data_IF_679128659213
#
_entry.id   IF_679128659213
#
_cell.length_a   1.000
_cell.length_b   1.000
_cell.length_c   1.000
_cell.angle_alpha   90.00
_cell.angle_beta   90.00
_cell.angle_gamma   90.00
#
_symmetry.space_group_name_H-M   'P 1'
#
loop_
_entity.id
_entity.type
_entity.pdbx_description
1 polymer ?
#
# COMPACT_ATOMS: atom_id res chain seq x y z
N UNK A 1 7.82 41.01 27.32
CA UNK A 1 6.76 40.01 26.08
C UNK A 1 7.80 38.65 26.24
N UNK A 2 7.86 37.87 26.67
CA UNK A 2 8.74 36.76 26.67
C UNK A 2 8.35 35.61 26.06
N UNK A 3 8.57 35.48 24.73
CA UNK A 3 8.20 34.66 23.80
C UNK A 3 8.57 33.19 24.49
N UNK A 4 7.46 32.52 24.94
CA UNK A 4 7.86 30.97 25.21
C UNK A 4 7.64 30.34 23.96
N UNK A 5 8.38 29.47 23.55
CA UNK A 5 8.74 28.99 22.60
C UNK A 5 8.03 27.61 23.20
N UNK A 6 7.28 26.92 22.71
CA UNK A 6 7.09 25.45 23.87
C UNK A 6 7.48 24.88 22.52
N UNK A 7 8.70 24.07 23.30
CA UNK A 7 9.37 22.91 22.79
C UNK A 7 8.03 21.41 22.81
N UNK A 8 7.79 21.61 21.72
CA UNK A 8 7.21 20.03 21.75
C UNK A 8 7.60 19.05 22.11
N UNK A 9 8.04 18.29 23.55
CA UNK A 9 8.53 17.49 23.69
C UNK A 9 7.79 16.16 22.82
N UNK A 10 8.14 15.43 21.73
CA UNK A 10 6.98 14.85 21.49
C UNK A 10 8.11 13.48 22.26
N UNK A 11 6.83 12.83 22.67
CA UNK A 11 6.51 11.24 23.11
C UNK A 11 6.99 10.15 21.84
N UNK A 12 8.19 9.63 22.09
CA UNK A 12 9.14 9.03 20.95
C UNK A 12 8.58 7.78 21.26
N UNK A 13 7.67 7.43 20.06
CA UNK A 13 7.42 5.95 19.66
C UNK A 13 8.81 4.82 19.39
N UNK A 14 8.28 3.96 20.07
CA UNK A 14 9.35 2.61 20.14
C UNK A 14 9.16 2.25 18.74
N UNK A 15 7.89 1.60 18.10
CA UNK A 15 7.85 1.32 16.62
C UNK A 15 7.25 2.74 15.84
N UNK A 16 8.20 2.67 14.73
CA UNK A 16 8.03 3.82 13.78
C UNK A 16 7.60 3.22 12.43
N UNK A 17 7.18 4.17 11.22
CA UNK A 17 6.59 3.82 9.88
C UNK A 17 7.15 2.83 9.58
N UNK A 18 8.38 2.81 9.24
CA UNK A 18 9.32 2.17 8.75
C UNK A 18 9.37 0.58 9.37
N UNK A 19 9.16 0.86 10.74
CA UNK A 19 9.27 -1.01 11.39
C UNK A 19 8.08 -1.81 11.24
N UNK A 20 6.68 -1.17 10.77
CA UNK A 20 5.24 -1.62 10.49
C UNK A 20 5.12 -1.97 8.68
N UNK A 21 6.10 -1.58 8.42
CA UNK A 21 6.05 -0.96 6.18
C UNK A 21 7.41 -0.89 6.15
N UNK A 22 7.82 -2.76 5.32
CA UNK A 22 9.07 -2.66 5.06
C UNK A 22 8.84 -2.05 3.36
N UNK A 23 9.41 -1.64 3.03
CA UNK A 23 9.72 -1.54 1.35
C UNK A 23 10.99 -1.80 1.06
N UNK A 24 11.13 -2.78 -0.04
CA UNK A 24 12.24 -3.73 -0.26
C UNK A 24 12.92 -2.79 -1.19
N UNK A 25 13.92 -2.82 -1.40
CA UNK A 25 14.91 -2.27 -2.62
C UNK A 25 14.81 -3.05 -3.68
N UNK A 26 14.39 -1.91 -5.14
CA UNK A 26 14.39 -2.42 -6.45
C UNK A 26 15.94 -3.04 -6.24
N UNK A 27 15.74 -4.44 -7.07
CA UNK A 27 16.75 -4.97 -7.08
C UNK A 27 17.50 -5.07 -8.13
N UNK A 28 19.13 -5.37 -8.23
CA UNK A 28 19.83 -4.62 -9.35
C UNK A 28 19.87 -5.72 -10.82
N UNK A 29 19.58 -6.96 -10.28
CA UNK A 29 19.25 -7.89 -11.64
C UNK A 29 17.88 -8.68 -11.38
N UNK A 30 16.90 -9.21 -12.72
CA UNK A 30 16.20 -9.72 -12.68
C UNK A 30 16.84 -11.48 -12.62
N UNK A 31 16.09 -12.17 -11.80
CA UNK A 31 16.15 -13.26 -11.70
C UNK A 31 17.28 -14.20 -11.05
N UNK A 32 18.39 -12.96 -10.54
CA UNK A 32 19.19 -13.45 -9.48
C UNK A 32 19.36 -12.40 -8.40
N UNK A 33 17.90 -11.80 -8.31
CA UNK A 33 18.42 -11.09 -6.61
C UNK A 33 17.92 -11.93 -5.54
N UNK A 34 17.70 -11.05 -4.40
CA UNK A 34 17.85 -11.32 -3.32
C UNK A 34 16.69 -11.59 -2.66
N UNK A 35 15.77 -11.48 -3.16
CA UNK A 35 13.96 -11.17 -2.71
C UNK A 35 13.31 -11.94 -2.89
N UNK A 36 12.19 -12.05 -2.23
CA UNK A 36 11.49 -13.26 -1.70
C UNK A 36 10.45 -13.82 -3.26
N UNK A 37 10.23 -14.99 -3.39
CA UNK A 37 9.61 -15.43 -4.68
C UNK A 37 8.42 -16.34 -4.23
N UNK A 38 7.78 -16.32 -5.20
CA UNK A 38 6.68 -17.47 -4.88
C UNK A 38 6.48 -18.63 -4.58
N UNK A 39 7.79 -19.35 -4.64
CA UNK A 39 8.14 -20.27 -4.21
C UNK A 39 8.88 -20.74 -3.41
N UNK A 40 9.28 -19.42 -2.71
CA UNK A 40 10.09 -19.58 -1.38
C UNK A 40 9.99 -20.39 -0.28
N UNK A 41 10.70 -21.38 -0.01
CA UNK A 41 10.38 -22.22 0.82
C UNK A 41 10.10 -21.33 2.37
N UNK A 42 8.60 -21.82 2.72
CA UNK A 42 7.56 -20.63 4.14
C UNK A 42 7.11 -22.17 5.04
N UNK A 43 6.70 -21.62 6.08
CA UNK A 43 5.30 -21.95 6.78
C UNK A 43 4.41 -22.97 5.90
N UNK A 44 4.07 -24.51 5.97
CA UNK A 44 3.89 -25.40 5.54
C UNK A 44 3.75 -25.53 3.81
N UNK A 45 4.83 -25.01 2.91
CA UNK A 45 5.11 -25.08 2.03
C UNK A 45 5.97 -24.26 1.46
N UNK A 46 5.09 -23.50 -0.21
CA UNK A 46 5.45 -22.76 -0.66
C UNK A 46 5.00 -20.82 0.25
N UNK A 47 5.74 -19.77 -0.15
CA UNK A 47 5.30 -18.58 0.23
C UNK A 47 4.14 -18.25 -0.70
N UNK A 48 3.72 -18.41 -1.82
CA UNK A 48 2.41 -18.22 -2.45
C UNK A 48 2.71 -19.08 -3.36
N UNK A 49 1.83 -20.59 -3.94
CA UNK A 49 2.20 -21.08 -4.68
C UNK A 49 1.63 -20.69 -5.93
N UNK A 50 2.51 -21.25 -6.87
CA UNK A 50 2.13 -20.91 -8.49
C UNK A 50 0.84 -21.61 -8.61
N UNK A 51 0.35 -22.67 -8.56
CA UNK A 51 -0.65 -23.08 -8.50
C UNK A 51 -2.23 -22.23 -8.23
N UNK A 52 -1.73 -21.36 -7.05
CA UNK A 52 -2.71 -20.65 -6.81
C UNK A 52 -2.81 -19.28 -7.61
N UNK A 53 -1.71 -18.86 -7.83
CA UNK A 53 -1.22 -17.55 -8.55
C UNK A 53 -1.81 -17.58 -10.09
N UNK A 54 -1.66 -18.51 -10.73
CA UNK A 54 -2.19 -19.20 -11.91
C UNK A 54 -3.90 -19.57 -12.25
N UNK A 55 -4.53 -19.47 -11.13
CA UNK A 55 -5.78 -19.20 -10.77
C UNK A 55 -6.64 -17.66 -10.95
N UNK A 56 -5.64 -16.82 -10.88
CA UNK A 56 -5.52 -15.16 -11.20
C UNK A 56 -6.02 -14.64 -12.34
N UNK A 57 -6.61 -13.24 -13.02
CA UNK A 57 -5.95 -12.72 -13.95
C UNK A 57 -4.18 -12.93 -14.31
N UNK A 58 -4.09 -12.91 -15.63
CA UNK A 58 -2.66 -12.59 -15.84
C UNK A 58 -2.52 -10.87 -15.32
N UNK A 59 -1.24 -10.76 -14.79
CA UNK A 59 -1.37 -9.19 -14.24
C UNK A 59 -0.97 -8.06 -15.08
N UNK A 60 -0.50 -8.71 -16.30
CA UNK A 60 -0.05 -8.01 -17.44
C UNK A 60 0.10 -8.60 -18.58
N UNK A 61 -1.07 -7.94 -19.78
CA UNK A 61 -1.29 -8.52 -21.01
C UNK A 61 -0.45 -9.34 -21.84
N UNK A 62 0.61 -8.31 -21.83
CA UNK A 62 2.04 -8.02 -22.69
C UNK A 62 3.20 -9.44 -22.30
N UNK A 63 2.67 -9.98 -20.75
CA UNK A 63 3.76 -10.59 -20.50
C UNK A 63 2.51 -12.34 -20.29
N UNK A 64 3.38 -13.39 -20.76
CA UNK A 64 2.92 -14.86 -20.44
C UNK A 64 2.80 -15.32 -19.09
N UNK A 65 2.23 -15.86 -18.47
CA UNK A 65 1.87 -16.47 -16.87
C UNK A 65 3.28 -16.86 -16.32
N UNK A 66 4.14 -17.31 -17.10
CA UNK A 66 5.52 -18.06 -16.24
C UNK A 66 6.59 -17.19 -16.47
N UNK A 67 6.19 -15.54 -17.42
CA UNK A 67 7.31 -14.70 -17.39
C UNK A 67 6.92 -13.65 -15.96
N UNK A 68 5.47 -13.89 -16.05
CA UNK A 68 5.25 -13.10 -14.75
C UNK A 68 5.32 -14.00 -13.17
N UNK A 69 5.01 -15.23 -13.58
CA UNK A 69 5.19 -16.06 -12.27
C UNK A 69 6.72 -16.34 -11.92
N UNK A 70 7.72 -16.08 -12.93
CA UNK A 70 9.31 -16.01 -12.37
C UNK A 70 9.59 -14.83 -11.86
N UNK A 71 9.41 -13.31 -12.65
CA UNK A 71 9.60 -12.25 -12.20
C UNK A 71 8.81 -11.72 -10.62
N UNK A 72 7.63 -12.77 -10.72
CA UNK A 72 7.56 -11.82 -9.13
C UNK A 72 7.82 -11.57 -7.87
N UNK A 73 8.30 -10.63 -7.61
CA UNK A 73 9.10 -10.40 -5.93
C UNK A 73 7.59 -9.50 -5.00
N UNK A 74 8.69 -9.88 -3.88
CA UNK A 74 7.68 -9.05 -2.42
C UNK A 74 8.81 -7.77 -2.87
N UNK A 75 7.84 -7.26 -2.94
CA UNK A 75 8.76 -5.44 -3.02
C UNK A 75 8.00 -5.11 -1.58
N UNK A 76 7.41 -5.34 -0.59
CA UNK A 76 7.06 -4.68 0.71
C UNK A 76 6.44 -5.88 1.56
N UNK A 77 6.95 -5.52 2.36
CA UNK A 77 6.03 -6.42 4.03
C UNK A 77 5.49 -5.85 4.59
N UNK A 78 3.78 -5.81 5.21
CA UNK A 78 3.08 -5.23 6.45
C UNK A 78 2.93 -6.30 7.35
N UNK A 79 3.58 -5.70 8.61
CA UNK A 79 3.00 -6.49 9.84
C UNK A 79 1.45 -5.92 10.32
N UNK A 80 0.89 -6.74 10.50
CA UNK A 80 -1.11 -5.73 10.96
C UNK A 80 -1.13 -6.41 12.47
N UNK A 81 -1.09 -5.40 13.70
CA UNK A 81 -1.68 -6.33 14.64
C UNK A 81 -3.01 -6.14 14.60
N UNK A 82 -3.92 -5.77 13.73
CA UNK A 82 -5.22 -5.69 13.88
C UNK A 82 -5.45 -5.53 12.11
N UNK A 83 -6.46 -5.67 11.39
CA UNK A 83 -6.95 -6.20 10.08
C UNK A 83 -8.53 -6.61 9.70
N UNK A 84 -9.15 -5.96 9.44
CA UNK A 84 -8.60 -4.29 9.35
C UNK A 84 -9.00 -3.01 10.26
N UNK A 85 -8.23 -1.92 10.71
CA UNK A 85 -8.44 -0.94 11.54
C UNK A 85 -9.05 -0.13 11.08
N UNK A 86 -10.13 0.44 11.42
CA UNK A 86 -10.28 0.65 12.63
C UNK A 86 -12.07 0.33 13.00
N UNK A 87 -11.68 -1.35 12.69
CA UNK A 87 -13.16 -1.42 13.12
C UNK A 87 -13.47 -2.88 13.88
N UNK A 88 -14.86 -2.93 14.80
CA UNK A 88 -15.04 -3.70 15.69
C UNK A 88 -15.16 -5.20 15.18
N UNK A 89 -15.11 -5.43 14.26
CA UNK A 89 -15.33 -6.93 13.79
C UNK A 89 -14.54 -7.28 13.14
N UNK A 90 -14.11 -8.24 14.29
CA UNK A 90 -12.55 -9.44 13.58
C UNK A 90 -11.41 -8.76 13.50
N UNK A 91 -11.10 -8.41 14.95
CA UNK A 91 -9.72 -7.85 14.50
C UNK A 91 -8.67 -8.73 14.09
N UNK A 92 -7.96 -9.08 13.13
CA UNK A 92 -6.85 -10.13 12.29
C UNK A 92 -5.93 -9.90 12.78
N UNK A 93 -4.53 -10.23 13.49
CA UNK A 93 -3.36 -10.05 13.49
C UNK A 93 -2.84 -10.84 12.20
N UNK A 94 -2.10 -9.83 10.89
CA UNK A 94 -1.43 -10.91 9.99
C UNK A 94 -0.16 -9.92 9.39
N UNK A 95 0.35 -11.14 8.44
CA UNK A 95 1.96 -10.11 7.20
C UNK A 95 1.09 -10.43 6.54
N UNK A 96 0.75 -9.01 6.06
CA UNK A 96 0.37 -8.49 4.12
C UNK A 96 1.89 -8.54 3.19
N UNK A 97 1.66 -9.02 2.30
CA UNK A 97 3.05 -8.96 1.03
C UNK A 97 2.39 -8.32 0.20
N UNK A 98 3.02 -7.31 -0.62
CA UNK A 98 2.78 -6.51 -1.91
C UNK A 98 4.23 -6.85 -2.71
N UNK A 99 3.10 -7.58 -3.60
CA UNK A 99 4.11 -8.46 -4.73
C UNK A 99 4.35 -7.67 -6.03
N UNK A 100 5.54 -7.36 -6.92
CA UNK A 100 5.55 -6.81 -7.87
C UNK A 100 6.53 -7.60 -9.32
N UNK A 101 5.80 -7.80 -10.62
CA UNK A 101 6.38 -8.56 -11.55
C UNK A 101 7.62 -7.02 -11.99
N UNK A 102 9.12 -7.92 -11.92
CA UNK A 102 10.48 -7.25 -12.11
C UNK A 102 10.57 -7.57 -13.82
N UNK A 103 11.17 -6.64 -14.56
CA UNK A 103 11.89 -6.52 -15.65
C UNK A 103 12.60 -5.14 -15.68
N UNK A 104 13.45 -5.88 -17.38
CA UNK A 104 14.42 -4.86 -17.55
C UNK A 104 13.89 -3.22 -18.52
N UNK A 105 13.61 -2.25 -18.57
CA UNK A 105 13.39 -1.28 -19.34
C UNK A 105 14.52 -1.03 -20.92
N UNK A 106 14.10 -0.58 -21.34
CA UNK A 106 14.70 -0.25 -22.79
C UNK A 106 15.97 0.02 -22.58
N UNK A 107 16.43 0.66 -21.46
CA UNK A 107 17.57 1.19 -21.07
C UNK A 107 18.90 0.06 -20.03
N UNK A 108 18.00 -1.30 -20.10
CA UNK A 108 19.03 -1.90 -19.30
C UNK A 108 18.90 -1.62 -17.77
N UNK A 109 17.90 -0.95 -17.33
CA UNK A 109 16.97 -0.81 -15.98
C UNK A 109 16.22 -1.79 -15.34
N UNK A 110 16.69 -2.17 -14.06
CA UNK A 110 15.62 -2.73 -13.46
C UNK A 110 14.31 -2.01 -13.04
N UNK A 111 13.33 -2.26 -13.55
CA UNK A 111 11.79 -1.59 -12.77
C UNK A 111 10.54 -2.69 -12.54
N UNK A 112 9.53 -2.25 -12.14
CA UNK A 112 8.49 -3.16 -11.64
C UNK A 112 7.48 -2.63 -12.51
N UNK A 113 7.07 -3.66 -13.50
CA UNK A 113 5.73 -3.40 -14.20
C UNK A 113 4.69 -2.91 -12.93
N UNK A 114 3.95 -2.01 -13.56
CA UNK A 114 2.79 -1.20 -12.63
C UNK A 114 0.96 -2.61 -12.60
N UNK A 115 1.80 -3.99 -12.29
CA UNK A 115 0.82 -4.65 -11.72
C UNK A 115 1.10 -4.90 -10.49
N UNK A 116 0.09 -5.81 -9.89
CA UNK A 116 0.81 -6.59 -8.09
C UNK A 116 -0.45 -7.60 -7.77
N UNK A 117 0.25 -8.48 -6.59
CA UNK A 117 -0.84 -8.95 -5.64
C UNK A 117 -0.76 -8.42 -4.83
N UNK A 118 -1.26 -8.67 -3.78
CA UNK A 118 -0.86 -8.47 -1.93
C UNK A 118 -1.97 -9.89 -1.71
N UNK A 119 -0.75 -10.72 -0.70
CA UNK A 119 -1.30 -12.00 -0.33
C UNK A 119 -0.88 -11.94 1.18
N UNK A 120 -2.22 -12.49 2.14
CA UNK A 120 -2.84 -12.32 3.44
C UNK A 120 -2.33 -13.39 4.09
N UNK A 121 -1.78 -13.31 5.27
CA UNK A 121 -0.98 -14.38 6.35
C UNK A 121 -1.35 -14.18 7.61
N UNK A 122 -2.33 -14.86 8.40
CA UNK A 122 -3.37 -14.76 9.35
C UNK A 122 -2.32 -15.02 10.15
N UNK A 123 -2.00 -14.27 11.84
CA UNK A 123 -1.37 -15.08 12.85
C UNK A 123 -2.33 -15.26 14.13
N UNK A 124 -1.99 -16.19 15.10
CA UNK A 124 -2.34 -16.13 16.28
C UNK A 124 -1.60 -14.90 16.94
N UNK A 125 -2.37 -14.28 18.06
CA UNK A 125 -1.84 -13.87 19.11
C UNK A 125 -0.61 -14.53 19.72
N UNK A 126 -0.30 -15.04 19.84
CA UNK A 126 0.83 -15.68 20.26
C UNK A 126 1.90 -15.86 18.91
N UNK A 127 2.25 -15.96 17.96
CA UNK A 127 2.85 -15.79 16.66
C UNK A 127 2.95 -14.59 16.51
N UNK A 128 2.14 -13.69 16.20
CA UNK A 128 2.16 -12.03 16.42
C UNK A 128 3.56 -11.61 17.47
N UNK A 129 3.01 -12.06 18.53
CA UNK A 129 3.66 -11.69 19.91
C UNK A 129 5.53 -12.13 19.10
N UNK A 130 5.38 -13.13 19.28
CA UNK A 130 6.83 -13.63 19.09
C UNK A 130 7.45 -13.06 17.76
N UNK A 131 6.69 -12.91 16.48
CA UNK A 131 7.53 -12.16 15.74
C UNK A 131 7.40 -10.55 15.52
N UNK A 132 6.95 -9.77 16.74
CA UNK A 132 7.34 -8.64 17.37
C UNK A 132 8.53 -8.87 17.71
N UNK A 133 8.57 -9.93 18.48
CA UNK A 133 9.98 -9.83 19.52
C UNK A 133 11.43 -10.33 18.43
N UNK A 134 10.80 -11.32 17.60
CA UNK A 134 12.23 -11.52 16.13
C UNK A 134 12.50 -10.19 15.99
N UNK A 135 11.49 -9.27 15.46
CA UNK A 135 11.65 -8.27 14.51
C UNK A 135 12.55 -6.74 14.98
N UNK A 136 12.13 -7.23 16.98
CA UNK A 136 13.05 -6.20 17.62
C UNK A 136 14.27 -6.62 17.83
N UNK A 137 14.39 -7.95 17.75
CA UNK A 137 15.46 -8.21 18.12
C UNK A 137 16.70 -8.08 16.88
N UNK A 138 15.76 -8.51 15.75
CA UNK A 138 16.61 -8.17 13.92
C UNK A 138 17.03 -6.83 14.08
N UNK A 139 16.16 -6.15 14.25
CA UNK A 139 16.71 -3.96 14.50
C UNK A 139 17.77 -4.10 15.29
N UNK A 140 17.80 -4.96 16.73
CA UNK A 140 18.87 -4.46 17.67
C UNK A 140 20.35 -5.32 17.00
N UNK A 141 20.00 -6.03 16.21
CA UNK A 141 21.38 -7.14 15.55
C UNK A 141 22.01 -6.00 14.49
N UNK A 142 21.23 -5.02 13.58
CA UNK A 142 21.61 -4.50 12.51
C UNK A 142 21.32 -3.03 12.76
N UNK A 143 21.33 -2.75 14.42
CA UNK A 143 21.50 -1.46 14.29
C UNK A 143 20.52 0.17 13.45
N UNK A 144 19.46 -0.98 13.26
CA UNK A 144 18.61 0.04 12.39
C UNK A 144 18.27 1.29 13.20
N UNK A 145 18.21 2.28 12.93
CA UNK A 145 16.93 3.57 13.56
C UNK A 145 16.23 3.99 12.32
N UNK A 146 15.18 4.25 12.75
CA UNK A 146 14.13 4.37 12.25
C UNK A 146 13.16 5.32 12.38
N UNK A 147 13.79 5.89 13.81
CA UNK A 147 12.99 6.80 14.15
C UNK A 147 12.58 8.16 13.94
N UNK A 148 11.75 8.39 13.47
CA UNK A 148 10.89 9.50 12.91
C UNK A 148 11.58 9.68 11.58
N UNK A 149 11.56 8.68 10.98
CA UNK A 149 11.53 8.75 9.60
C UNK A 149 10.43 8.88 8.66
N UNK A 150 10.18 9.55 7.48
CA UNK A 150 9.32 9.39 6.93
C UNK A 150 9.51 7.82 5.76
N UNK A 151 8.01 7.44 5.37
CA UNK A 151 8.32 5.80 5.27
C UNK A 151 8.92 5.92 3.49
N UNK A 152 9.84 5.04 3.42
CA UNK A 152 10.17 4.79 2.27
C UNK A 152 11.09 3.64 2.25
N UNK A 153 11.81 3.51 0.99
CA UNK A 153 12.61 1.83 1.22
C UNK A 153 13.45 1.67 2.42
N UNK A 154 13.21 1.12 3.25
CA UNK A 154 13.62 0.69 4.53
C UNK A 154 15.45 0.62 4.85
N UNK A 155 15.46 1.61 6.69
CA UNK A 155 17.17 1.87 6.08
C UNK A 155 17.98 0.49 6.32
N UNK A 156 17.76 -0.29 6.67
CA UNK A 156 18.33 -1.80 6.85
C UNK A 156 19.27 -2.14 5.73
N UNK A 157 18.59 -1.47 4.37
CA UNK A 157 19.11 -2.06 3.48
C UNK A 157 19.36 -1.35 2.06
N UNK A 158 18.87 0.26 2.80
CA UNK A 158 18.53 0.93 1.55
C UNK A 158 20.49 1.54 0.77
N UNK A 159 21.29 1.12 1.60
CA UNK A 159 22.52 0.92 0.95
C UNK A 159 22.67 -0.49 0.05
N UNK A 160 23.08 -1.60 0.95
CA UNK A 160 22.71 -2.81 0.59
C UNK A 160 22.36 -3.35 -0.35
N UNK A 161 20.66 -2.45 -0.94
CA UNK A 161 20.13 -3.39 -1.38
C UNK A 161 19.79 -4.87 -1.59
N UNK A 162 19.46 -5.45 -2.60
CA UNK A 162 18.75 -6.61 -2.55
C UNK A 162 20.49 -7.64 -2.27
N UNK A 163 21.57 -7.48 -1.69
CA UNK A 163 22.52 -7.93 -1.17
C UNK A 163 22.75 -8.36 0.21
N UNK A 164 21.97 -7.41 0.73
CA UNK A 164 21.81 -6.91 1.80
C UNK A 164 21.73 -8.20 3.02
N UNK A 165 22.69 -8.61 3.73
CA UNK A 165 22.51 -9.35 5.46
C UNK A 165 21.31 -9.06 6.10
N UNK A 166 21.36 -7.92 6.43
CA UNK A 166 19.75 -7.44 7.23
C UNK A 166 18.58 -7.42 6.69
N UNK A 167 18.12 -7.84 5.23
CA UNK A 167 17.75 -8.27 4.24
C UNK A 167 17.13 -9.77 4.55
N UNK A 168 17.96 -10.50 3.98
CA UNK A 168 18.03 -11.85 4.38
C UNK A 168 17.86 -12.73 5.55
N UNK A 169 18.76 -11.98 6.73
CA UNK A 169 17.75 -12.64 7.86
C UNK A 169 16.42 -12.21 8.39
N UNK A 170 15.80 -10.71 8.06
CA UNK A 170 14.59 -10.51 8.18
C UNK A 170 13.14 -11.52 7.06
N UNK A 171 14.26 -11.46 5.62
CA UNK A 171 12.86 -13.06 5.46
C UNK A 171 12.99 -14.13 6.15
N UNK A 172 14.15 -14.59 6.56
CA UNK A 172 13.70 -15.66 7.68
C UNK A 172 13.10 -15.59 8.81
N UNK A 173 12.55 -14.36 9.06
CA UNK A 173 11.98 -14.03 9.81
C UNK A 173 10.02 -14.44 9.15
N UNK A 174 10.33 -13.63 8.01
CA UNK A 174 8.88 -13.66 7.63
C UNK A 174 8.52 -14.80 7.02
N UNK A 175 9.45 -15.78 6.65
CA UNK A 175 9.03 -17.43 5.98
C UNK A 175 8.90 -18.52 6.71
N UNK A 176 9.13 -18.03 8.41
CA UNK A 176 8.57 -18.59 9.76
C UNK A 176 7.41 -18.36 9.59
N UNK A 177 6.96 -17.33 9.45
CA UNK A 177 5.17 -16.67 10.16
C UNK A 177 4.39 -16.72 9.30
N UNK A 178 4.90 -16.38 7.55
CA UNK A 178 3.60 -16.33 6.49
C UNK A 178 4.31 -17.71 5.44
N UNK A 179 3.26 -18.52 5.03
CA UNK A 179 3.54 -19.32 4.10
C UNK A 179 2.00 -19.92 4.18
N UNK A 180 1.68 -21.08 3.17
CA UNK A 180 0.31 -21.90 2.82
C UNK A 180 -0.55 -22.24 3.49
N UNK A 181 0.50 -22.43 5.00
CA UNK A 181 -0.55 -22.88 6.20
C UNK A 181 -1.56 -22.17 6.21
N UNK A 182 -1.32 -20.59 6.75
CA UNK A 182 -1.87 -19.85 7.16
C UNK A 182 -2.47 -18.56 5.87
N UNK A 183 -2.20 -18.79 5.23
CA UNK A 183 -2.67 -18.19 3.44
C UNK A 183 -4.17 -17.81 3.15
N UNK A 184 -4.66 -16.55 3.83
CA UNK A 184 -6.19 -16.37 3.72
C UNK A 184 -6.09 -15.42 2.65
N UNK A 185 -6.26 -14.80 1.80
CA UNK A 185 -6.60 -13.88 1.33
C UNK A 185 -5.25 -13.68 0.30
N UNK A 186 -5.39 -13.46 -1.78
CA UNK A 186 -5.13 -12.28 -2.28
C UNK A 186 -5.84 -11.34 -3.32
N UNK A 187 -5.03 -10.38 -3.10
CA UNK A 187 -6.53 -9.38 -3.86
C UNK A 187 -4.61 -9.28 -5.42
N UNK A 188 -5.68 -9.05 -6.29
CA UNK A 188 -5.16 -8.89 -7.94
C UNK A 188 -5.07 -6.97 -8.08
N UNK A 189 -3.99 -6.44 -9.04
CA UNK A 189 -4.02 -5.40 -9.36
C UNK A 189 -3.58 -5.68 -10.89
N UNK A 190 -4.40 -5.86 -12.00
CA UNK A 190 -4.01 -5.96 -13.58
C UNK A 190 -3.78 -4.84 -14.12
N UNK A 191 -3.26 -5.03 -14.75
CA UNK A 191 -2.59 -3.87 -15.88
C UNK A 191 -3.23 -3.87 -17.48
N UNK A 192 -4.14 -3.39 -18.28
CA UNK A 192 -4.89 -3.48 -19.46
C UNK A 192 -4.74 -1.92 -20.06
N UNK A 193 -4.95 -2.54 -22.02
CA UNK A 193 -4.92 -1.42 -22.67
C UNK A 193 -3.84 -0.61 -22.90
N UNK A 194 -2.80 -0.96 -22.84
CA UNK A 194 -1.47 -0.77 -22.94
C UNK A 194 -1.38 0.49 -21.72
N UNK A 195 -1.40 0.02 -20.50
CA UNK A 195 -1.24 0.98 -19.62
C UNK A 195 -1.90 2.05 -18.91
N UNK A 196 -3.04 2.17 -19.34
CA UNK A 196 -4.08 3.13 -19.12
C UNK A 196 -5.99 2.49 -18.28
N UNK A 197 -5.45 0.90 -18.32
CA UNK A 197 -6.64 0.77 -17.34
C UNK A 197 -6.45 -0.80 -16.02
N UNK A 198 -6.49 -0.31 -15.21
CA UNK A 198 -6.42 -1.11 -13.90
C UNK A 198 -7.68 -1.72 -13.85
N UNK A 199 -7.39 -3.03 -13.42
CA UNK A 199 -9.00 -3.74 -12.60
C UNK A 199 -8.60 -4.45 -11.49
N UNK A 200 -8.93 -4.52 -10.78
CA UNK A 200 -8.74 -5.03 -9.10
C UNK A 200 -9.93 -5.92 -8.85
N UNK A 201 -9.43 -7.14 -8.38
CA UNK A 201 -10.55 -8.27 -7.68
C UNK A 201 -9.75 -8.51 -6.40
N UNK A 202 -10.51 -9.19 -5.52
CA UNK A 202 -10.13 -10.00 -4.63
C UNK A 202 -10.38 -11.70 -4.24
N UNK A 203 -9.86 -12.48 -3.62
CA UNK A 203 -9.79 -13.71 -3.77
C UNK A 203 -9.25 -14.29 -2.10
N UNK A 204 -10.26 -15.50 -2.02
CA UNK A 204 -10.12 -15.93 -1.00
C UNK A 204 -9.96 -17.59 -1.35
N UNK A 205 -8.70 -18.70 -0.35
CA UNK A 205 -8.23 -19.87 -0.35
C UNK A 205 -9.81 -20.18 -0.13
N UNK A 206 -10.41 -21.69 -0.30
CA UNK A 206 -11.23 -22.83 -0.51
C UNK A 206 -10.95 -23.68 -1.20
N UNK A 207 -11.02 -24.96 -0.23
CA UNK A 207 -10.64 -26.41 -1.06
C UNK A 207 -9.58 -26.07 -2.00
N UNK A 208 -8.73 -25.66 -1.74
CA UNK A 208 -7.46 -25.04 -3.28
C UNK A 208 -7.88 -24.47 -4.23
N UNK A 209 -8.77 -24.05 -4.36
CA UNK A 209 -9.61 -22.94 -5.29
C UNK A 209 -9.57 -21.72 -4.79
N UNK A 210 -9.14 -20.67 -5.33
CA UNK A 210 -9.31 -18.83 -5.82
C UNK A 210 -10.97 -18.71 -5.77
N UNK A 211 -11.71 -18.06 -4.33
CA UNK A 211 -13.23 -17.85 -4.86
C UNK A 211 -13.20 -16.41 -4.86
N UNK A 212 -13.42 -15.59 -5.24
CA UNK A 212 -13.85 -13.94 -5.62
C UNK A 212 -14.62 -13.61 -4.59
N UNK A 213 -13.75 -12.14 -3.81
CA UNK A 213 -14.55 -11.70 -3.22
C UNK A 213 -15.82 -10.51 -3.28
N UNK A 214 -16.44 -9.90 -3.08
CA UNK A 214 -17.46 -9.39 -3.05
C UNK A 214 -16.69 -7.56 -3.14
N UNK A 215 -16.75 -6.69 -3.93
CA UNK A 215 -15.92 -5.53 -3.44
C UNK A 215 -16.83 -4.55 -2.23
N UNK A 216 -16.21 -3.87 -1.48
CA UNK A 216 -17.41 -3.15 -0.61
C UNK A 216 -17.74 -2.25 -1.67
N UNK A 217 -19.02 -2.08 -1.30
CA UNK A 217 -19.69 -0.43 -1.45
C UNK A 217 -20.42 -0.85 -3.21
N UNK A 218 -19.84 -1.66 -3.55
CA UNK A 218 -20.17 -2.72 -5.23
C UNK A 218 -20.94 -3.84 -4.83
N UNK A 219 -21.68 -3.88 -5.79
CA UNK A 219 -22.42 -5.07 -6.33
C UNK A 219 -21.69 -5.92 -7.58
N UNK A 220 -20.40 -6.37 -7.46
CA UNK A 220 -19.47 -6.77 -8.10
C UNK A 220 -18.66 -7.64 -7.33
N UNK A 221 -17.95 -8.10 -8.09
CA UNK A 221 -16.33 -9.05 -7.51
C UNK A 221 -15.32 -8.17 -8.38
N UNK A 222 -15.31 -7.11 -9.30
CA UNK A 222 -14.47 -6.64 -10.00
C UNK A 222 -14.63 -4.98 -10.14
N UNK A 223 -13.35 -4.13 -9.68
CA UNK A 223 -13.59 -2.68 -10.29
C UNK A 223 -12.79 -2.26 -11.37
N UNK A 224 -12.69 -1.42 -12.25
CA UNK A 224 -11.66 -0.61 -12.84
C UNK A 224 -11.52 0.78 -12.74
N UNK A 225 -10.25 0.87 -13.35
CA UNK A 225 -10.18 2.48 -13.40
C UNK A 225 -9.10 2.54 -14.65
N UNK A 226 -9.89 3.04 -15.47
CA UNK A 226 -9.48 4.03 -16.68
C UNK A 226 -8.94 5.38 -16.88
N UNK A 227 -7.78 5.54 -17.25
CA UNK A 227 -7.36 6.68 -17.27
C UNK A 227 -6.16 7.16 -18.89
N UNK A 228 -6.81 7.70 -19.83
CA UNK A 228 -6.45 7.70 -21.03
C UNK A 228 -5.17 9.25 -21.05
N UNK A 229 -5.16 9.90 -20.14
CA UNK A 229 -4.92 11.96 -20.22
C UNK A 229 -3.32 11.31 -20.68
N UNK A 230 -2.84 12.21 -21.88
CA UNK A 230 -1.21 12.52 -21.95
C UNK A 230 -1.53 14.02 -22.41
N UNK A 231 -0.48 14.47 -21.34
CA UNK A 231 -0.05 13.86 -20.31
C UNK A 231 -0.89 13.76 -19.24
N UNK A 232 -0.03 12.90 -17.97
CA UNK A 232 -0.89 12.02 -17.20
C UNK A 232 -1.22 12.81 -15.66
N UNK A 233 -1.38 14.64 -16.29
CA UNK A 233 -1.18 15.41 -15.03
C UNK A 233 -2.67 15.71 -14.84
N UNK A 234 -3.68 15.40 -15.33
CA UNK A 234 -5.21 15.13 -15.02
C UNK A 234 -6.00 13.73 -15.62
N UNK A 235 -7.41 13.86 -15.13
CA UNK A 235 -8.14 12.51 -15.57
C UNK A 235 -8.94 12.67 -16.71
N UNK A 236 -8.77 11.96 -17.59
CA UNK A 236 -9.31 12.22 -18.65
C UNK A 236 -9.81 10.75 -19.70
N UNK A 237 -11.01 10.80 -20.64
CA UNK A 237 -10.95 9.60 -21.42
C UNK A 237 -11.67 8.00 -20.57
N UNK A 238 -11.96 8.05 -19.45
CA UNK A 238 -12.11 7.00 -18.39
C UNK A 238 -13.08 7.23 -17.15
N UNK A 239 -12.67 6.99 -16.26
CA UNK A 239 -13.34 6.40 -15.00
C UNK A 239 -13.52 5.84 -14.16
N UNK A 240 -13.72 5.86 -13.14
CA UNK A 240 -14.08 4.26 -11.99
C UNK A 240 -15.45 3.83 -12.79
N UNK A 241 -15.43 2.54 -12.74
CA UNK A 241 -16.32 1.20 -13.46
C UNK A 241 -16.03 0.13 -12.36
N UNK A 242 -17.34 -0.46 -11.74
CA UNK A 242 -18.70 0.59 -11.33
C UNK A 242 -18.34 1.47 -10.73
N UNK A 243 -19.24 2.43 -10.57
CA UNK A 243 -19.44 3.49 -9.91
C UNK A 243 -19.68 3.39 -8.33
N UNK A 244 -19.08 3.45 -7.42
CA UNK A 244 -18.91 3.02 -6.00
C UNK A 244 -20.48 3.69 -5.38
N UNK A 245 -21.16 3.39 -4.42
CA UNK A 245 -22.58 3.95 -3.65
C UNK A 245 -22.04 4.55 -2.62
N UNK A 246 -22.69 5.35 -2.39
CA UNK A 246 -22.25 6.21 -1.17
C UNK A 246 -21.94 7.71 -1.48
N UNK A 247 -21.88 8.49 -0.35
CA UNK A 247 -21.58 10.24 -0.43
C UNK A 247 -19.93 10.07 -0.75
N UNK A 248 -19.39 9.65 -0.18
CA UNK A 248 -17.57 9.26 -0.46
C UNK A 248 -17.20 9.27 -1.87
N UNK A 249 -17.68 9.78 -2.64
CA UNK A 249 -17.18 9.44 -4.36
C UNK A 249 -16.47 10.74 -4.74
N UNK A 250 -15.72 10.57 -5.68
CA UNK A 250 -14.90 11.60 -6.74
C UNK A 250 -15.20 11.09 -7.70
N UNK A 251 -16.32 10.46 -8.60
CA UNK A 251 -16.36 9.81 -10.07
C UNK A 251 -16.08 11.59 -11.03
N UNK A 252 -16.95 12.54 -10.72
CA UNK A 252 -16.57 13.97 -11.58
C UNK A 252 -14.89 14.13 -11.69
N UNK A 253 -13.99 13.94 -10.90
CA UNK A 253 -12.87 14.64 -11.19
C UNK A 253 -12.01 13.31 -11.94
N UNK A 254 -12.81 11.51 -11.14
CA UNK A 254 -12.15 10.58 -12.05
C UNK A 254 -12.39 10.40 -13.10
N UNK A 255 -12.94 10.86 -13.57
CA UNK A 255 -13.92 10.71 -15.53
C UNK A 255 -13.25 11.53 -15.85
N UNK A 256 -13.60 12.82 -15.75
CA UNK A 256 -13.10 14.65 -16.80
C UNK A 256 -12.71 14.89 -16.34
N UNK A 257 -11.91 15.43 -14.93
CA UNK A 257 -11.53 16.39 -14.27
C UNK A 257 -10.76 17.82 -15.03
N UNK A 258 -10.75 18.05 -16.30
CA UNK A 258 -10.31 18.98 -17.79
C UNK A 258 -11.59 19.73 -17.89
N UNK A 259 -12.76 19.34 -17.32
CA UNK A 259 -14.23 19.65 -17.74
C UNK A 259 -14.11 20.79 -16.63
N UNK A 260 -13.85 20.53 -15.18
CA UNK A 260 -14.10 21.55 -13.91
C UNK A 260 -13.77 21.98 -13.70
N UNK A 261 -14.12 23.54 -14.25
CA UNK A 261 -13.92 24.82 -14.14
C UNK A 261 -14.44 25.78 -12.93
N UNK A 262 -14.90 26.62 -13.43
CA UNK A 262 -15.93 27.94 -13.11
C UNK A 262 -17.17 27.09 -13.54
N UNK A 263 -17.97 27.16 -11.98
CA UNK A 263 -19.54 26.71 -11.87
C UNK A 263 -19.28 25.09 -11.32
N UNK A 264 -18.23 24.69 -11.02
CA UNK A 264 -17.68 23.52 -10.41
C UNK A 264 -17.88 23.30 -9.15
N UNK A 265 -17.10 24.70 -8.44
CA UNK A 265 -16.31 24.43 -7.92
C UNK A 265 -17.03 23.82 -6.36
N UNK A 266 -18.32 23.43 -5.70
CA UNK A 266 -18.84 22.99 -5.22
C UNK A 266 -18.87 21.54 -5.46
N UNK A 267 -18.93 20.85 -6.32
CA UNK A 267 -18.45 19.38 -6.83
C UNK A 267 -17.18 19.31 -6.03
N UNK A 268 -16.00 19.85 -6.86
CA UNK A 268 -14.37 19.65 -6.56
C UNK A 268 -14.52 20.19 -4.58
N UNK A 269 -15.03 20.72 -4.40
CA UNK A 269 -14.90 21.09 -2.64
C UNK A 269 -15.48 19.30 -2.39
N UNK A 270 -16.83 19.55 -2.78
CA UNK A 270 -17.07 18.11 -2.12
C UNK A 270 -16.26 16.76 -2.31
N UNK A 271 -16.03 16.46 -3.42
CA UNK A 271 -14.97 15.10 -3.63
C UNK A 271 -13.69 15.24 -3.12
N UNK A 272 -13.01 16.18 -3.29
CA UNK A 272 -11.78 16.22 -2.40
C UNK A 272 -11.91 16.07 -1.24
N UNK A 273 -13.24 16.50 -0.60
CA UNK A 273 -13.76 15.97 0.68
C UNK A 273 -13.34 14.95 1.04
N UNK A 274 -14.26 14.33 0.03
CA UNK A 274 -14.70 12.55 -0.12
C UNK A 274 -12.97 11.98 -0.26
N UNK A 275 -12.59 12.20 -0.87
CA UNK A 275 -10.80 11.67 -1.21
C UNK A 275 -9.96 12.06 0.04
N UNK A 276 -9.76 13.21 0.88
CA UNK A 276 -9.13 13.13 2.05
C UNK A 276 -9.64 12.11 2.94
N UNK A 277 -10.88 12.32 2.92
CA UNK A 277 -11.74 10.91 4.01
C UNK A 277 -11.48 9.68 3.56
N UNK A 278 -11.32 9.38 2.56
CA UNK A 278 -10.82 8.00 2.03
C UNK A 278 -9.48 7.92 2.53
N UNK A 279 -8.39 8.37 2.06
CA UNK A 279 -6.83 9.09 2.58
C UNK A 279 -6.92 8.09 3.89
N UNK A 280 -8.13 8.95 4.98
CA UNK A 280 -8.08 8.99 6.16
C UNK A 280 -8.45 7.44 6.79
N UNK A 281 -7.09 6.67 7.70
CA UNK A 281 -8.12 5.55 7.91
C UNK A 281 -8.47 5.28 9.17
N UNK A 282 -9.56 6.74 9.95
CA UNK A 282 -10.03 6.84 10.52
C UNK A 282 -11.62 6.82 10.36
N UNK A 283 -11.53 6.98 8.73
CA UNK A 283 -12.95 6.69 8.37
C UNK A 283 -13.09 6.04 7.50
N UNK A 284 -12.36 4.92 6.66
CA UNK A 284 -12.45 3.94 5.90
C UNK A 284 -10.99 3.21 6.06
N UNK A 285 -11.42 1.69 5.57
CA UNK A 285 -10.24 0.70 5.60
C UNK A 285 -10.89 -0.41 4.52
N UNK A 286 -9.88 -1.50 3.91
CA UNK A 286 -9.72 -2.30 2.91
C UNK A 286 -11.01 -2.89 2.74
N UNK A 287 -11.76 -2.98 4.19
CA UNK A 287 -13.45 -3.84 4.08
C UNK A 287 -14.06 -2.87 3.94
N UNK A 288 -14.61 -1.53 3.43
CA UNK A 288 -15.58 -0.58 3.36
C UNK A 288 -15.20 0.45 2.70
N UNK A 289 -14.16 0.18 1.73
CA UNK A 289 -13.60 1.30 0.80
C UNK A 289 -13.55 -0.12 -0.57
N UNK A 290 -14.23 0.26 -1.45
CA UNK A 290 -14.03 -0.26 -3.05
C UNK A 290 -12.42 0.19 -3.61
N UNK A 291 -12.00 -0.53 -4.33
CA UNK A 291 -10.48 -1.15 -4.71
C UNK A 291 -10.07 0.40 -5.48
N UNK A 292 -10.83 0.82 -5.89
CA UNK A 292 -10.33 2.09 -6.83
C UNK A 292 -10.62 3.15 -6.29
N UNK A 293 -11.83 3.93 -5.71
CA UNK A 293 -11.57 4.79 -4.51
C UNK A 293 -10.52 5.06 -3.50
N UNK A 294 -10.08 3.47 -2.98
CA UNK A 294 -8.55 3.46 -1.96
C UNK A 294 -7.62 4.12 -3.27
N UNK A 295 -7.57 3.48 -4.13
CA UNK A 295 -6.10 3.80 -5.12
C UNK A 295 -6.27 5.22 -5.84
N UNK A 296 -7.43 5.91 -6.46
CA UNK A 296 -6.92 7.16 -7.26
C UNK A 296 -7.10 8.39 -6.09
N UNK A 297 -7.65 8.14 -4.64
CA UNK A 297 -7.82 9.17 -3.82
C UNK A 297 -6.23 10.12 -3.79
N UNK A 298 -5.62 9.64 -3.25
CA UNK A 298 -3.84 10.41 -4.05
C UNK A 298 -4.11 11.37 -4.78
N UNK A 299 -3.42 11.18 -6.42
CA UNK A 299 -4.19 11.52 -7.32
C UNK A 299 -5.18 12.51 -7.54
N UNK A 300 -6.20 12.43 -7.09
CA UNK A 300 -7.71 13.18 -7.19
C UNK A 300 -7.55 14.58 -6.19
N UNK A 301 -6.80 14.40 -4.97
CA UNK A 301 -6.11 15.25 -4.49
C UNK A 301 -5.28 16.66 -4.97
N UNK A 302 -4.19 16.03 -5.19
CA UNK A 302 -3.05 16.28 -6.28
C UNK A 302 -3.67 17.16 -7.39
N UNK A 303 -4.16 16.81 -7.99
CA UNK A 303 -5.09 17.26 -9.14
C UNK A 303 -6.15 18.55 -8.68
N UNK A 304 -6.60 18.72 -7.69
CA UNK A 304 -7.29 19.86 -7.35
C UNK A 304 -6.30 20.87 -6.25
N UNK A 305 -5.27 19.80 -5.54
CA UNK A 305 -4.41 21.00 -5.08
C UNK A 305 -3.06 22.36 -6.20
N UNK A 306 -3.09 21.33 -7.30
CA UNK A 306 -2.19 21.40 -7.96
C UNK A 306 -2.88 22.64 -9.14
N UNK A 307 -3.82 22.15 -9.62
CA UNK A 307 -4.78 22.70 -10.19
C UNK A 307 -6.17 23.84 -10.62
N UNK A 308 -6.45 23.60 -9.16
CA UNK A 308 -7.77 24.91 -8.49
C UNK A 308 -7.17 25.34 -6.89
N UNK A 309 -5.81 25.81 -6.79
CA UNK A 309 -5.42 26.20 -5.45
C UNK A 309 -6.47 27.45 -5.14
N UNK A 310 -6.70 27.73 -5.76
CA UNK A 310 -8.05 29.15 -5.62
C UNK A 310 -9.07 28.69 -4.86
N UNK A 311 -9.11 27.03 -4.34
CA UNK A 311 -10.54 26.38 -3.78
C UNK A 311 -9.88 26.90 -2.25
N UNK A 312 -8.62 26.35 -2.05
CA UNK A 312 -7.79 26.25 -0.89
C UNK A 312 -8.26 25.04 0.23
N UNK A 313 -8.56 23.95 -0.26
CA UNK A 313 -9.01 23.04 0.36
C UNK A 313 -8.87 21.93 1.28
N UNK A 314 -7.65 22.47 1.37
CA UNK A 314 -7.18 21.84 2.74
C UNK A 314 -6.88 22.83 3.73
N UNK A 315 -7.19 23.93 3.87
CA UNK A 315 -7.74 25.00 4.66
C UNK A 315 -8.74 24.14 5.00
N UNK A 316 -9.96 24.20 3.80
CA UNK A 316 -11.23 23.90 4.49
C UNK A 316 -11.69 22.57 4.80
N UNK A 317 -11.09 21.56 4.48
CA UNK A 317 -11.15 20.02 5.02
C UNK A 317 -10.08 19.79 6.25
N UNK A 318 -9.68 20.75 6.70
CA UNK A 318 -8.02 20.40 7.78
C UNK A 318 -8.58 19.00 8.57
N UNK A 319 -9.35 19.12 8.89
CA UNK A 319 -10.41 17.87 9.89
C UNK A 319 -10.60 16.73 8.99
N UNK A 320 -10.84 16.68 7.84
CA UNK A 320 -10.67 15.35 6.90
C UNK A 320 -9.27 14.61 6.68
N UNK A 321 -7.87 15.44 6.62
CA UNK A 321 -6.84 15.43 6.57
C UNK A 321 -6.59 14.53 7.86
N UNK A 322 -5.71 13.40 7.57
CA UNK A 322 -5.11 12.90 8.46
C UNK A 322 -4.16 13.51 9.52
N UNK A 323 -3.88 13.54 10.45
CA UNK A 323 -2.59 14.02 10.81
C UNK A 323 -2.36 13.15 11.75
N UNK A 324 -0.68 13.02 12.30
CA UNK A 324 0.01 12.10 13.75
C UNK A 324 1.29 12.56 13.66
N UNK A 325 1.16 13.48 15.30
CA UNK A 325 2.23 14.34 15.48
C UNK A 325 3.50 13.47 16.00
N UNK A 326 3.32 12.63 16.08
CA UNK A 326 4.41 11.34 16.63
C UNK A 326 4.96 10.50 15.77
N UNK A 327 5.02 10.63 14.33
CA UNK A 327 5.37 10.32 12.87
C UNK A 327 5.48 11.09 12.09
N UNK A 328 6.85 10.91 11.34
CA UNK A 328 7.03 11.86 9.71
C UNK A 328 5.90 11.26 8.81
N UNK A 329 4.78 12.01 8.60
CA UNK A 329 4.23 11.48 7.27
C UNK A 329 4.07 11.76 6.19
N UNK A 330 5.47 12.62 5.81
CA UNK A 330 5.18 13.20 4.65
C UNK A 330 5.63 12.27 3.47
N UNK A 331 5.28 12.35 2.14
CA UNK A 331 5.44 11.74 1.25
C UNK A 331 6.32 12.02 0.51
N UNK A 332 7.79 11.08 0.46
CA UNK A 332 8.51 11.31 -0.35
C UNK A 332 8.83 10.73 -1.89
N UNK A 333 7.50 10.02 -2.27
CA UNK A 333 7.72 9.89 -3.68
C UNK A 333 7.38 10.56 -4.60
N UNK A 334 8.22 10.36 -5.99
CA UNK A 334 8.16 11.37 -6.70
C UNK A 334 6.65 11.37 -7.67
N UNK A 335 6.47 12.21 -8.46
CA UNK A 335 5.22 12.44 -9.19
C UNK A 335 4.22 12.10 -9.01
N UNK A 336 3.19 12.46 -7.28
CA UNK A 336 2.27 12.46 -6.46
C UNK A 336 0.94 12.97 -7.08
N UNK A 337 1.45 13.91 -8.17
CA UNK A 337 0.59 14.32 -8.94
C UNK A 337 0.03 13.87 -10.38
N UNK A 338 0.78 12.44 -10.57
CA UNK A 338 0.50 11.49 -11.75
C UNK A 338 -0.90 10.77 -11.51
N UNK A 339 -1.78 11.01 -12.28
CA UNK A 339 -3.05 10.67 -12.25
C UNK A 339 -3.41 9.31 -12.91
N UNK A 340 -2.12 8.91 -12.99
CA UNK A 340 -2.07 7.32 -13.63
C UNK A 340 -1.03 6.40 -12.85
N UNK A 341 -0.35 7.20 -11.62
CA UNK A 341 0.06 6.24 -10.40
C UNK A 341 -0.77 6.08 -9.81
N UNK A 342 -0.90 4.98 -9.42
CA UNK A 342 -2.59 4.54 -8.56
C UNK A 342 -1.86 3.53 -7.64
N UNK A 343 -0.61 3.39 -7.67
CA UNK A 343 -0.27 2.07 -6.65
C UNK A 343 -0.01 2.69 -5.21
N UNK A 344 -0.45 2.06 -4.20
CA UNK A 344 -0.47 2.04 -3.50
C UNK A 344 1.12 1.63 -2.34
N UNK A 345 1.34 0.87 -2.98
CA UNK A 345 2.72 0.43 -2.01
C UNK A 345 4.00 -0.48 -2.73
N UNK A 346 5.06 0.13 -3.46
CA UNK A 346 5.68 -0.51 -4.04
C UNK A 346 6.57 0.67 -4.87
N UNK A 347 6.91 0.35 -6.69
CA UNK A 347 7.35 1.06 -7.16
C UNK A 347 6.44 1.57 -8.94
N UNK A 348 6.81 2.68 -9.14
CA UNK A 348 5.97 3.17 -10.72
C UNK A 348 7.04 3.22 -11.20
N UNK A 349 7.61 2.03 -12.20
CA UNK A 349 8.70 1.88 -12.89
C UNK A 349 9.89 1.63 -11.83
N UNK A 350 10.84 2.80 -12.01
CA UNK A 350 12.21 2.53 -10.90
C UNK A 350 11.89 3.55 -9.70
N UNK A 351 10.56 4.24 -10.07
CA UNK A 351 10.55 5.13 -8.42
C UNK A 351 9.43 4.30 -7.82
N UNK A 352 10.19 4.90 -6.59
CA UNK A 352 9.14 4.31 -5.08
C UNK A 352 8.10 5.37 -4.99
N UNK A 353 7.16 4.44 -4.84
CA UNK A 353 5.42 5.02 -5.41
C UNK A 353 4.70 4.36 -3.91
N UNK A 354 4.59 5.23 -3.03
CA UNK A 354 3.75 5.33 -1.78
C UNK A 354 2.96 6.12 -1.48
N UNK A 355 1.41 5.38 -1.32
CA UNK A 355 0.42 6.42 -1.66
C UNK A 355 0.15 6.83 0.11
N UNK A 356 -0.25 7.87 0.24
CA UNK A 356 -0.20 8.94 1.69
C UNK A 356 -0.95 7.97 2.72
N UNK A 357 -2.28 7.10 2.08
CA UNK A 357 -3.37 6.47 2.82
C UNK A 357 -2.22 5.74 3.37
N UNK A 358 -0.97 5.00 2.77
CA UNK A 358 -0.62 3.59 3.10
C UNK A 358 0.29 4.21 4.33
N UNK A 359 0.91 5.47 4.51
CA UNK A 359 1.78 6.06 5.50
C UNK A 359 0.78 6.44 6.43
N UNK A 360 -0.48 6.92 6.24
CA UNK A 360 -1.41 7.13 7.23
C UNK A 360 -1.53 5.52 7.96
N UNK A 361 -2.13 4.98 7.40
CA UNK A 361 -2.02 3.05 8.15
C UNK A 361 -1.54 3.08 9.05
N UNK A 362 0.33 2.91 8.62
CA UNK A 362 1.31 2.48 9.28
C UNK A 362 1.81 3.77 10.49
N UNK A 363 0.94 4.45 10.14
CA UNK A 363 1.21 5.37 12.00
C UNK A 363 -0.26 4.98 12.72
N UNK A 364 -1.01 4.63 12.46
CA UNK A 364 -1.78 4.16 12.88
C UNK A 364 -1.63 2.64 13.64
N UNK A 365 -0.96 1.63 12.54
CA UNK A 365 -0.62 0.44 12.84
C UNK A 365 0.38 0.67 13.99
N UNK A 366 1.53 1.72 13.79
CA UNK A 366 2.39 1.66 14.73
C UNK A 366 2.29 2.21 16.33
N UNK A 367 1.53 2.97 16.26
CA UNK A 367 0.53 3.29 17.49
C UNK A 367 -0.04 2.71 18.20
N UNK A 368 -0.79 1.31 17.71
CA UNK A 368 -1.23 0.06 17.89
C UNK A 368 -0.34 -0.45 18.49
N UNK A 369 0.43 -1.35 17.77
CA UNK A 369 1.89 -1.90 18.12
C UNK A 369 2.61 -1.00 19.70
N UNK A 370 2.66 -0.13 19.52
CA UNK A 370 3.11 0.65 20.66
C UNK A 370 2.34 0.54 21.87
N UNK A 371 1.20 0.51 22.03
CA UNK A 371 -0.09 0.28 22.96
C UNK A 371 0.23 -0.95 23.43
N UNK A 372 0.12 -1.94 22.82
CA UNK A 372 0.51 -3.28 22.93
C UNK A 372 1.41 -3.86 23.50
N UNK A 373 2.80 -3.14 23.04
CA UNK A 373 4.09 -3.54 23.68
C UNK A 373 4.82 -2.70 25.03
N UNK A 374 3.97 -1.89 25.30
CA UNK A 374 4.17 -0.72 26.27
C UNK A 374 4.30 -1.46 27.43
N UNK A 375 5.58 -1.59 28.37
CA UNK A 375 5.40 -2.00 29.58
C UNK A 375 4.33 -1.72 30.28
N UNK A 376 3.43 -2.52 30.79
CA UNK A 376 2.90 -2.52 31.62
C UNK A 376 3.13 -1.61 32.96
N UNK A 377 2.58 -0.39 33.19
CA UNK A 377 2.74 0.44 34.89
C UNK A 377 2.75 -0.79 35.48
N UNK A 378 3.58 -1.07 36.59
CA UNK A 378 3.05 -1.50 38.10
C UNK A 378 2.07 -0.71 38.82
N UNK A 379 1.02 -1.03 39.39
CA UNK A 379 -0.21 -0.27 39.79
C UNK A 379 0.14 -0.93 41.12
#
# INVERSE_FOLDING_TARGET
MILLTSMAVHAQAAWDLNDVTYLMPLPQTVGGDGLLKLESPARGGALLPVSMVNQLPVLAIDRTRPEVNSTLRVMAVRIDPCFPLPTPQSCQRQIRLAWQPIEMNRRNEVQTVDAALHSFYVLQDWEFANLLKEIDAWKSKHSVNTKYLPLQVHPAWAAEKDSSVALADFYKIILKYAGIENFSRVTAMVLRGNGDMWAFAGFEPRNNKLELLPIPRLNRLSQSFINMAVPADHFSGGGISPIPKGDDTFNNLAAESIRMGEGTEDTIRQEVRAAFRIENPKFFNPENMDCVSCHVAQPAIHWVLNKRPDLQVEKLWSQEIYGNPKYDLKNTSVEIWNTQQIRALGYFGKNVAISQRVINESAEVADFINRITAPKSEE
#
